data_IF_190660213213
#
_entry.id   IF_190660213213
#
_cell.length_a   1.000
_cell.length_b   1.000
_cell.length_c   1.000
_cell.angle_alpha   90.00
_cell.angle_beta   90.00
_cell.angle_gamma   90.00
#
_symmetry.space_group_name_H-M   'P 1'
#
loop_
_entity.id
_entity.type
_entity.pdbx_description
1 polymer ?
#
# COMPACT_ATOMS: atom_id res chain seq x y z
N UNK A 1 36.44 -10.19 -8.85
CA UNK A 1 35.62 -9.15 -9.52
C UNK A 1 34.41 -9.08 -8.18
N UNK A 2 34.66 -8.25 -7.34
CA UNK A 2 34.20 -8.05 -6.28
C UNK A 2 32.54 -7.48 -6.75
N UNK A 3 31.50 -7.91 -6.83
CA UNK A 3 30.00 -7.50 -7.00
C UNK A 3 29.63 -6.25 -5.87
N UNK A 4 29.59 -4.90 -6.31
CA UNK A 4 29.75 -3.81 -5.28
C UNK A 4 28.33 -3.94 -5.09
N UNK A 5 27.80 -3.40 -3.94
CA UNK A 5 26.01 -3.08 -3.43
C UNK A 5 25.09 -2.01 -4.32
N UNK A 6 25.60 -2.01 -5.59
CA UNK A 6 25.27 -1.36 -6.74
C UNK A 6 25.00 -2.17 -7.65
N UNK A 7 25.29 -3.70 -7.62
CA UNK A 7 24.76 -4.61 -8.97
C UNK A 7 23.25 -5.19 -8.20
N UNK A 8 23.24 -5.21 -6.68
CA UNK A 8 22.20 -5.68 -6.17
C UNK A 8 21.20 -4.92 -6.07
N UNK A 9 21.41 -3.87 -6.07
CA UNK A 9 20.59 -2.66 -6.23
C UNK A 9 19.21 -2.56 -7.22
N UNK A 10 20.25 -3.06 -8.37
CA UNK A 10 18.60 -3.33 -9.43
C UNK A 10 18.18 -4.80 -9.46
N UNK A 11 18.35 -5.83 -8.50
CA UNK A 11 17.74 -7.07 -8.50
C UNK A 11 16.28 -6.52 -8.49
N UNK A 12 15.89 -6.09 -7.45
CA UNK A 12 14.59 -5.40 -7.20
C UNK A 12 13.76 -4.49 -7.78
N UNK A 13 14.70 -3.91 -8.44
CA UNK A 13 14.50 -2.68 -9.88
C UNK A 13 13.79 -3.32 -11.07
N UNK A 14 14.50 -4.84 -11.05
CA UNK A 14 14.30 -5.38 -12.27
C UNK A 14 13.09 -6.64 -12.56
N UNK A 15 12.86 -7.03 -10.80
CA UNK A 15 11.79 -7.35 -10.55
C UNK A 15 10.97 -6.98 -10.68
N UNK A 16 10.68 -5.53 -9.81
CA UNK A 16 9.33 -4.74 -10.23
C UNK A 16 8.63 -4.57 -11.41
N UNK A 17 9.32 -4.11 -12.05
CA UNK A 17 9.22 -3.85 -13.85
C UNK A 17 8.96 -5.06 -14.35
N UNK A 18 9.50 -6.61 -14.29
CA UNK A 18 9.11 -7.64 -14.86
C UNK A 18 7.68 -8.21 -13.79
N UNK A 19 7.01 -7.78 -12.27
CA UNK A 19 6.33 -7.95 -12.12
C UNK A 19 5.17 -7.32 -12.20
N UNK A 20 5.28 -5.93 -13.11
CA UNK A 20 4.48 -4.61 -13.18
C UNK A 20 4.43 -3.67 -11.69
N UNK A 21 5.05 -3.76 -10.97
CA UNK A 21 4.89 -3.11 -9.30
C UNK A 21 5.76 -1.50 -10.02
N UNK A 22 5.49 -0.90 -9.23
CA UNK A 22 5.26 0.93 -9.55
C UNK A 22 6.48 0.94 -9.25
N UNK A 23 7.34 0.46 -7.85
CA UNK A 23 8.54 0.80 -7.35
C UNK A 23 9.12 -0.40 -6.66
N UNK A 24 10.22 -0.63 -6.65
CA UNK A 24 10.81 -1.51 -5.75
C UNK A 24 10.62 -2.11 -4.53
N UNK A 25 9.97 -0.65 -3.76
CA UNK A 25 9.36 -0.67 -2.28
C UNK A 25 8.30 -1.64 -2.02
N UNK A 26 7.85 -2.07 -3.16
CA UNK A 26 6.64 -2.99 -2.99
C UNK A 26 7.41 -4.55 -1.93
N UNK A 27 8.69 -4.93 -2.61
CA UNK A 27 9.45 -5.72 -1.72
C UNK A 27 9.48 -5.48 -0.25
N UNK A 28 9.36 -4.36 -0.18
CA UNK A 28 9.97 -4.36 1.49
C UNK A 28 8.52 -4.25 2.35
N UNK A 29 6.97 -4.35 1.86
CA UNK A 29 5.91 -4.50 2.09
C UNK A 29 5.85 -6.10 2.14
N UNK A 30 6.20 -6.84 1.10
CA UNK A 30 5.90 -7.91 0.99
C UNK A 30 6.84 -9.35 2.01
N UNK A 31 8.05 -8.35 2.23
CA UNK A 31 9.06 -8.83 2.94
C UNK A 31 8.61 -8.45 4.41
N UNK A 32 8.19 -7.84 4.85
CA UNK A 32 7.10 -7.27 6.12
C UNK A 32 6.44 -8.43 6.36
N UNK A 33 5.53 -8.88 5.53
CA UNK A 33 4.08 -9.59 5.79
C UNK A 33 4.65 -10.98 5.46
N UNK A 34 5.98 -11.46 4.91
CA UNK A 34 6.33 -12.60 4.84
C UNK A 34 7.09 -13.29 6.12
N UNK A 35 7.62 -12.22 6.79
CA UNK A 35 8.10 -12.23 8.20
C UNK A 35 6.89 -12.18 9.20
N UNK A 36 6.23 -11.23 9.51
CA UNK A 36 5.08 -10.92 10.43
C UNK A 36 3.88 -11.23 10.28
N UNK A 37 3.10 -12.08 9.21
CA UNK A 37 1.95 -12.56 8.40
C UNK A 37 0.85 -11.30 8.90
N UNK A 38 1.37 -10.09 8.34
CA UNK A 38 0.48 -8.74 8.55
C UNK A 38 -0.66 -9.06 7.79
N UNK A 39 -0.98 -9.52 6.42
CA UNK A 39 -2.43 -10.06 6.23
C UNK A 39 -3.04 -11.51 6.26
N UNK A 40 -2.20 -12.44 7.21
CA UNK A 40 -2.82 -13.50 7.89
C UNK A 40 -4.13 -13.50 7.92
N UNK A 41 -4.88 -14.38 7.30
CA UNK A 41 -5.95 -14.45 8.31
C UNK A 41 -6.63 -14.59 9.37
N UNK A 42 -5.47 -15.31 9.77
CA UNK A 42 -5.42 -16.25 11.27
C UNK A 42 -5.98 -14.99 12.40
N UNK A 43 -5.57 -13.83 11.99
CA UNK A 43 -5.92 -12.64 13.08
C UNK A 43 -7.03 -11.71 12.84
N UNK A 44 -7.76 -12.00 12.30
CA UNK A 44 -9.04 -11.39 11.19
C UNK A 44 -9.14 -10.94 9.89
N UNK A 45 -10.16 -10.95 9.20
CA UNK A 45 -10.02 -10.26 7.96
C UNK A 45 -9.58 -8.90 8.18
N UNK A 46 -8.51 -8.19 7.41
CA UNK A 46 -8.15 -6.79 7.03
C UNK A 46 -9.13 -6.13 6.14
N UNK A 47 -10.40 -5.41 6.73
CA UNK A 47 -11.25 -4.50 5.74
C UNK A 47 -10.79 -3.43 5.39
N UNK A 48 -10.17 -2.58 6.75
CA UNK A 48 -9.74 -1.19 6.48
C UNK A 48 -8.53 -0.52 6.44
N UNK A 49 -7.76 -0.47 5.55
CA UNK A 49 -6.33 0.12 5.79
C UNK A 49 -5.77 1.33 4.98
N UNK A 50 -5.10 2.13 5.30
CA UNK A 50 -4.45 3.47 5.11
C UNK A 50 -3.04 3.33 4.51
N UNK A 51 -2.80 3.70 3.33
CA UNK A 51 -1.57 3.44 3.05
C UNK A 51 -1.03 5.45 3.22
N UNK A 52 -0.55 5.55 3.75
CA UNK A 52 0.15 6.99 3.89
C UNK A 52 1.66 7.34 3.00
N UNK A 53 1.61 8.82 2.27
CA UNK A 53 2.60 9.04 1.55
C UNK A 53 2.85 7.61 0.42
N UNK A 54 1.87 7.57 -0.45
CA UNK A 54 2.01 6.57 -0.84
C UNK A 54 2.45 6.64 -2.34
N UNK A 55 2.38 7.76 -3.16
CA UNK A 55 2.87 7.93 -4.20
C UNK A 55 4.53 6.97 -4.13
N UNK A 56 4.70 6.45 -5.73
CA UNK A 56 3.31 6.64 -6.66
C UNK A 56 2.53 5.61 -6.76
N UNK A 57 2.87 4.59 -5.81
CA UNK A 57 1.27 3.53 -5.15
C UNK A 57 1.96 2.29 -5.28
N UNK A 58 3.28 1.67 -5.28
CA UNK A 58 3.77 0.14 -4.89
C UNK A 58 3.50 -0.53 -3.87
N UNK A 59 2.95 -0.24 -2.47
CA UNK A 59 2.24 -0.39 -1.43
C UNK A 59 0.89 -0.51 -1.27
N UNK A 60 0.27 0.51 -1.95
CA UNK A 60 -1.25 0.06 -2.24
C UNK A 60 -1.08 -0.59 -3.60
N UNK A 61 -0.35 -1.12 -4.53
CA UNK A 61 -0.74 -2.02 -5.21
C UNK A 61 -0.72 -3.37 -4.65
N UNK A 62 0.32 -3.83 -3.48
CA UNK A 62 0.74 -5.02 -2.98
C UNK A 62 -0.40 -5.30 -1.91
N UNK A 63 -1.37 -4.03 -1.45
CA UNK A 63 -2.36 -4.15 -0.51
C UNK A 63 -3.71 -4.90 -1.51
N UNK A 64 -3.86 -3.77 -2.87
CA UNK A 64 -4.85 -4.55 -3.79
C UNK A 64 -4.33 -5.51 -3.70
N UNK A 65 -3.83 -6.23 -4.34
CA UNK A 65 -3.68 -7.88 -4.69
C UNK A 65 -3.46 -8.85 -2.88
N UNK A 66 -3.56 -8.28 -2.33
CA UNK A 66 -3.29 -9.09 -1.01
C UNK A 66 -4.48 -9.40 -0.79
N UNK A 67 -5.10 -8.04 -0.24
CA UNK A 67 -6.59 -7.82 0.66
C UNK A 67 -7.74 -7.25 -0.17
N UNK A 68 -7.81 -7.13 -1.31
CA UNK A 68 -9.01 -7.08 -2.72
C UNK A 68 -8.80 -8.03 -3.88
N UNK A 69 -8.11 -8.14 -4.38
CA UNK A 69 -8.12 -8.88 -5.82
C UNK A 69 -7.98 -10.40 -5.17
N UNK A 70 -7.37 -10.46 -4.39
CA UNK A 70 -7.56 -12.35 -3.75
C UNK A 70 -9.19 -12.80 -3.05
N UNK A 71 -10.49 -11.89 -3.03
CA UNK A 71 -11.23 -11.98 -2.73
C UNK A 71 -12.43 -12.23 -3.74
N UNK A 72 -13.63 -12.46 -3.07
CA UNK A 72 -14.87 -13.08 -4.49
C UNK A 72 -15.18 -11.39 -4.24
N UNK A 73 -16.17 -10.78 -5.44
CA UNK A 73 -16.24 -10.08 -6.43
C UNK A 73 -17.38 -9.66 -4.83
N UNK A 74 -18.24 -10.49 -4.03
CA UNK A 74 -18.73 -10.29 -3.17
C UNK A 74 -18.23 -9.85 -1.85
N UNK A 75 -17.18 -10.20 -1.53
CA UNK A 75 -16.25 -10.22 -0.59
C UNK A 75 -15.89 -8.70 -0.59
N UNK A 76 -15.17 -8.57 -1.77
CA UNK A 76 -14.24 -7.14 -2.06
C UNK A 76 -14.95 -5.94 -1.57
N UNK A 77 -16.08 -5.68 -1.61
CA UNK A 77 -16.83 -4.71 -1.14
C UNK A 77 -17.02 -4.53 0.30
N UNK A 78 -16.28 -5.37 1.29
CA UNK A 78 -16.22 -5.32 2.60
C UNK A 78 -14.67 -4.38 3.05
N UNK A 79 -14.01 -4.40 1.58
CA UNK A 79 -12.56 -4.09 1.98
C UNK A 79 -12.79 -2.80 1.59
N UNK A 80 -11.80 -1.59 1.78
CA UNK A 80 -11.41 -0.30 1.89
C UNK A 80 -9.99 -0.12 1.99
N UNK A 81 -9.22 -0.01 1.14
CA UNK A 81 -8.17 0.84 0.50
C UNK A 81 -8.23 2.32 0.90
N UNK A 82 -7.84 2.97 1.97
CA UNK A 82 -7.41 4.60 1.14
C UNK A 82 -6.05 4.61 1.30
N UNK A 83 -5.49 5.59 0.05
CA UNK A 83 -4.08 5.53 -0.09
C UNK A 83 -3.94 7.25 -0.13
N UNK A 84 -2.85 7.69 0.54
CA UNK A 84 -3.28 9.61 0.72
C UNK A 84 -1.78 9.79 0.06
N UNK A 85 -1.47 10.57 -0.61
CA UNK A 85 -0.20 11.55 -0.56
C UNK A 85 -0.73 13.19 -1.37
N UNK A 86 0.46 13.69 -1.07
CA UNK A 86 0.08 14.82 -1.78
C UNK A 86 0.40 14.90 -3.29
N UNK A 87 1.34 13.95 -3.94
CA UNK A 87 0.81 13.82 -5.74
C UNK A 87 0.20 13.02 -5.61
N UNK A 88 -0.37 13.37 -7.08
CA UNK A 88 -1.73 12.60 -7.68
C UNK A 88 -0.99 11.29 -8.42
N UNK A 89 -1.37 9.97 -7.95
CA UNK A 89 -0.83 8.89 -8.17
C UNK A 89 -2.38 8.27 -9.70
N UNK A 90 -1.30 7.20 -9.94
CA UNK A 90 -2.49 6.87 -11.50
C UNK A 90 -3.48 5.56 -10.40
N UNK A 91 -4.90 5.57 -10.88
CA UNK A 91 -5.77 4.49 -10.21
C UNK A 91 -5.25 3.22 -9.92
N UNK A 92 -5.46 3.13 -8.86
CA UNK A 92 -4.79 1.28 -8.79
C UNK A 92 -6.49 0.70 -8.19
N UNK A 93 -6.73 -0.63 -8.75
CA UNK A 93 -7.89 -1.18 -8.55
C UNK A 93 -8.29 -1.44 -6.81
N UNK A 94 -9.64 -1.57 -6.34
CA UNK A 94 -9.54 -1.47 -5.03
C UNK A 94 -9.48 -0.34 -4.07
N UNK A 95 -8.22 0.51 -5.16
CA UNK A 95 -7.64 1.29 -3.84
C UNK A 95 -8.23 2.99 -3.99
N UNK A 96 -8.85 3.52 -3.02
CA UNK A 96 -9.38 4.95 -3.02
C UNK A 96 -8.45 5.37 -2.76
N UNK A 97 -8.01 6.85 -3.60
CA UNK A 97 -6.56 7.84 -3.49
C UNK A 97 -7.15 9.17 -3.25
N UNK A 98 -6.51 9.66 -2.13
CA UNK A 98 -6.92 10.83 -1.89
C UNK A 98 -5.62 11.89 -2.26
N UNK A 99 -5.56 12.77 -2.60
CA UNK A 99 -4.78 13.62 -3.27
C UNK A 99 -4.85 14.48 -2.20
N UNK A 100 -3.61 14.28 -0.64
CA UNK A 100 -4.08 15.28 0.45
C UNK A 100 -3.08 15.29 1.62
N UNK A 101 -3.08 16.48 2.37
CA UNK A 101 -1.67 16.39 3.42
C UNK A 101 -2.04 15.87 4.46
N UNK A 102 -1.81 14.46 4.84
CA UNK A 102 -1.81 14.09 5.81
C UNK A 102 -1.63 14.94 7.34
N UNK A 103 -1.07 15.91 7.46
CA UNK A 103 -1.44 16.90 8.46
C UNK A 103 -2.47 17.32 8.48
N UNK A 104 -3.35 17.44 7.31
CA UNK A 104 -4.44 18.24 7.57
C UNK A 104 -5.32 17.49 8.34
N UNK A 105 -6.48 18.09 9.27
CA UNK A 105 -7.61 17.44 9.81
C UNK A 105 -8.60 16.87 8.80
N UNK A 106 -8.85 17.84 7.77
CA UNK A 106 -9.41 17.17 6.49
C UNK A 106 -9.94 16.41 6.22
N UNK A 107 -8.02 15.90 5.69
CA UNK A 107 -7.57 14.76 4.77
C UNK A 107 -7.81 13.60 6.00
N UNK A 108 -7.84 13.93 7.09
CA UNK A 108 -8.03 12.50 8.44
C UNK A 108 -9.24 12.26 8.02
N UNK A 109 -10.81 13.34 8.35
CA UNK A 109 -11.70 13.33 8.26
C UNK A 109 -12.11 12.14 6.57
N UNK A 110 -11.50 12.71 5.64
CA UNK A 110 -12.24 11.98 4.57
C UNK A 110 -11.97 10.24 4.70
N UNK A 111 -10.60 10.11 5.16
CA UNK A 111 -9.95 9.09 5.48
C UNK A 111 -11.42 8.12 6.25
N UNK A 112 -11.69 8.59 7.81
CA UNK A 112 -12.62 8.32 8.57
C UNK A 112 -14.27 8.08 7.61
N UNK A 113 -14.82 9.24 6.90
CA UNK A 113 -15.89 8.95 6.22
C UNK A 113 -15.75 7.63 5.28
N UNK A 114 -14.14 7.15 4.49
CA UNK A 114 -14.49 6.15 4.17
C UNK A 114 -14.77 4.85 4.60
N UNK A 115 -14.83 4.94 6.19
CA UNK A 115 -14.38 4.27 6.61
C UNK A 115 -16.02 3.76 7.72
N UNK A 116 -17.03 4.41 7.21
CA UNK A 116 -18.37 4.66 8.27
C UNK A 116 -17.95 4.84 9.39
N UNK A 117 -16.66 5.76 9.62
CA UNK A 117 -16.84 6.51 10.84
C UNK A 117 -16.47 5.06 11.87
N UNK A 118 -15.36 3.95 11.15
CA UNK A 118 -14.85 2.64 11.99
C UNK A 118 -13.18 3.57 12.26
N UNK A 119 -12.44 2.49 12.60
CA UNK A 119 -11.04 2.70 13.08
C UNK A 119 -10.43 1.89 12.00
N UNK A 120 -9.57 2.58 11.16
CA UNK A 120 -8.30 1.60 10.41
C UNK A 120 -7.76 0.38 11.25
N UNK A 121 -7.87 -0.61 10.57
CA UNK A 121 -6.95 -1.87 10.98
C UNK A 121 -5.70 -2.24 11.02
N UNK A 122 -5.47 -1.40 9.70
CA UNK A 122 -3.89 -1.49 9.20
C UNK A 122 -3.47 0.11 8.86
N UNK A 123 -2.54 0.23 9.06
CA UNK A 123 -1.86 1.89 8.56
C UNK A 123 -0.79 1.99 8.36
N UNK A 124 -0.17 2.21 7.13
CA UNK A 124 1.61 1.87 6.44
C UNK A 124 1.76 2.89 6.28
N UNK A 125 3.31 3.23 6.01
CA UNK A 125 3.80 4.42 5.53
C UNK A 125 5.30 4.22 5.01
N UNK A 126 5.75 4.72 4.09
CA UNK A 126 6.97 4.10 3.29
C UNK A 126 7.59 5.58 2.59
N UNK A 127 7.01 6.61 3.33
CA UNK A 127 6.92 8.11 2.91
C UNK A 127 8.51 8.17 3.45
N UNK A 128 9.98 8.98 2.86
CA UNK A 128 10.88 9.45 3.02
C UNK A 128 11.06 10.69 1.88
N UNK A 129 12.11 11.54 2.61
CA UNK A 129 11.91 12.86 1.93
C UNK A 129 13.46 12.44 1.07
N UNK A 130 13.13 13.11 -0.14
CA UNK A 130 14.32 13.42 -0.98
C UNK A 130 15.32 14.17 -0.28
N UNK A 131 16.55 13.73 0.20
CA UNK A 131 17.52 14.71 1.01
C UNK A 131 18.77 14.98 0.13
#
# INVERSE_FOLDING_TARGET
>A
MGKSSRDKRDIYYRLAKEEGWRARSAYKLLQIDDGYGIFSPENAPLERVVDLCAAPGSWSQVLSKRLWESKSPEDQKSVKIVAVDLQAMAPIPGVIQIQGDITSQDTAQQIIRHFDGKLAQLVVCDGAPDG
#
